data_IF_206688958481
#
_entry.id   IF_206688958481
#
_cell.length_a   1.000
_cell.length_b   1.000
_cell.length_c   1.000
_cell.angle_alpha   90.00
_cell.angle_beta   90.00
_cell.angle_gamma   90.00
#
_symmetry.space_group_name_H-M   'P 1'
#
loop_
_entity.id
_entity.type
_entity.pdbx_description
1 polymer ?
#
# COMPACT_ATOMS: atom_id res chain seq x y z
N UNK A 1 -10.64 5.97 18.45
CA UNK A 1 -9.64 4.59 19.03
C UNK A 1 -8.49 4.06 17.90
N UNK A 2 -8.49 5.22 16.57
CA UNK A 2 -8.20 4.12 15.94
C UNK A 2 -6.89 4.79 14.64
N UNK A 3 -6.94 6.00 14.66
CA UNK A 3 -6.18 6.47 13.76
C UNK A 3 -4.48 6.02 13.60
N UNK A 4 -3.78 5.74 14.76
CA UNK A 4 -2.74 5.31 14.95
C UNK A 4 -2.22 4.24 14.46
N UNK A 5 -3.25 3.01 14.13
CA UNK A 5 -3.18 1.72 13.24
C UNK A 5 -2.93 1.84 11.95
N UNK A 6 -3.85 3.27 11.51
CA UNK A 6 -4.01 3.23 10.11
C UNK A 6 -2.82 3.73 9.56
N UNK A 7 -2.22 4.70 10.46
CA UNK A 7 -0.67 5.57 9.80
C UNK A 7 0.21 4.27 9.77
N UNK A 8 0.24 3.25 10.69
CA UNK A 8 0.97 2.09 10.85
C UNK A 8 1.26 1.24 9.42
N UNK A 9 -0.36 0.74 9.25
CA UNK A 9 -0.58 0.12 8.34
C UNK A 9 -0.52 0.78 6.93
N UNK A 10 -0.63 2.08 6.23
CA UNK A 10 -0.07 2.37 5.24
C UNK A 10 1.28 2.30 5.39
N UNK A 11 2.16 2.86 6.56
CA UNK A 11 3.67 2.51 6.66
C UNK A 11 4.11 1.30 5.89
N UNK A 12 3.82 -0.05 6.41
CA UNK A 12 4.30 -1.06 6.14
C UNK A 12 3.80 -1.27 4.29
N UNK A 13 2.61 -1.18 4.23
CA UNK A 13 2.19 -1.67 3.08
C UNK A 13 3.26 -0.67 2.27
N UNK A 14 3.41 0.69 2.26
CA UNK A 14 4.11 1.50 1.63
C UNK A 14 5.82 0.70 1.42
N UNK A 15 6.19 0.50 2.22
CA UNK A 15 7.49 -0.31 2.62
C UNK A 15 7.15 -1.34 1.86
N UNK A 16 6.64 -2.09 1.61
CA UNK A 16 6.50 -3.37 0.46
C UNK A 16 6.34 -3.27 -0.43
N UNK A 17 5.53 -2.23 -1.50
CA UNK A 17 5.85 -2.12 -2.47
C UNK A 17 6.95 -1.40 -3.16
N UNK A 18 7.68 -0.60 -2.03
CA UNK A 18 8.86 -0.25 -2.48
C UNK A 18 10.08 -1.52 -2.87
N UNK A 19 9.84 -2.61 -2.11
CA UNK A 19 11.43 -3.69 -1.84
C UNK A 19 10.56 -4.54 -3.49
N UNK A 20 8.87 -3.86 -3.17
CA UNK A 20 8.38 -5.65 -4.53
C UNK A 20 8.69 -4.67 -5.69
N UNK A 21 8.77 -3.43 -6.33
CA UNK A 21 9.05 -2.96 -7.47
C UNK A 21 8.34 -2.63 -8.30
N UNK A 22 7.31 -1.84 -7.39
CA UNK A 22 5.91 -1.36 -7.29
C UNK A 22 6.51 0.53 -7.59
N UNK A 23 8.05 0.47 -8.50
CA UNK A 23 8.09 1.77 -8.31
C UNK A 23 8.55 1.57 -9.78
N UNK A 24 8.89 0.21 -10.55
CA UNK A 24 9.72 0.39 -11.44
C UNK A 24 9.08 0.27 -13.17
N UNK A 25 7.52 1.11 -12.82
CA UNK A 25 7.35 1.61 -13.87
C UNK A 25 7.73 2.82 -14.45
N UNK A 26 7.26 3.51 -15.48
CA UNK A 26 7.57 4.82 -16.45
C UNK A 26 6.95 6.13 -15.45
N UNK A 27 6.15 5.50 -14.36
CA UNK A 27 5.70 6.38 -13.77
C UNK A 27 6.44 6.39 -12.41
N UNK A 28 7.29 5.29 -11.75
CA UNK A 28 8.60 5.63 -11.20
C UNK A 28 7.65 5.55 -9.27
N UNK A 29 8.46 6.91 -8.55
CA UNK A 29 8.17 6.87 -7.53
C UNK A 29 6.40 7.19 -7.00
N UNK A 30 6.00 7.60 -8.15
CA UNK A 30 4.02 8.28 -8.23
C UNK A 30 3.30 6.56 -7.95
N UNK A 31 3.98 5.74 -8.41
CA UNK A 31 3.03 4.69 -8.08
C UNK A 31 2.71 4.35 -6.57
N UNK A 32 3.70 4.90 -5.42
CA UNK A 32 4.03 4.52 -4.38
C UNK A 32 2.52 5.30 -3.39
N UNK A 33 1.37 6.27 -4.28
CA UNK A 33 0.27 6.74 -3.91
C UNK A 33 -0.84 5.47 -3.48
N UNK A 34 -0.59 4.42 -4.50
CA UNK A 34 -1.77 3.40 -4.45
C UNK A 34 -1.65 2.59 -3.17
N UNK A 35 0.09 2.47 -2.39
CA UNK A 35 0.61 1.81 -1.91
C UNK A 35 0.05 2.59 -0.04
N UNK A 36 -0.17 3.78 0.06
CA UNK A 36 -0.26 5.12 0.97
C UNK A 36 -1.30 5.46 1.44
N UNK A 37 -2.32 4.18 2.09
CA UNK A 37 -3.66 3.67 2.19
C UNK A 37 -3.96 4.97 3.37
N UNK A 38 -3.46 6.35 3.74
CA UNK A 38 -4.09 7.15 4.83
C UNK A 38 -5.79 7.81 4.17
N UNK A 39 -6.53 7.29 4.73
CA UNK A 39 -7.87 7.79 4.43
C UNK A 39 -7.65 9.44 4.33
N UNK A 40 -7.06 10.26 5.10
CA UNK A 40 -6.81 11.53 4.89
C UNK A 40 -5.42 12.17 3.62
N UNK A 41 -5.23 11.12 3.14
CA UNK A 41 -4.45 11.81 1.95
C UNK A 41 -5.32 11.44 0.72
N UNK A 42 -5.81 12.07 -0.19
CA UNK A 42 -6.27 12.44 -0.86
C UNK A 42 -5.81 13.08 -2.04
N UNK A 43 -5.45 11.99 -3.50
CA UNK A 43 -4.42 12.59 -4.42
C UNK A 43 -5.42 12.55 -5.59
N UNK A 44 -5.39 13.24 -6.73
CA UNK A 44 -5.87 13.24 -7.31
C UNK A 44 -4.91 12.76 -8.75
N UNK A 45 -5.45 11.92 -9.20
CA UNK A 45 -5.10 10.99 -10.00
C UNK A 45 -5.30 11.54 -11.54
N UNK A 46 -4.20 11.46 -12.32
CA UNK A 46 -4.38 12.02 -13.41
C UNK A 46 -3.33 10.98 -14.72
N UNK A 47 -3.83 10.63 -15.68
CA UNK A 47 -3.13 9.84 -16.56
C UNK A 47 -1.56 9.75 -16.47
N UNK A 48 -0.63 10.53 -15.76
CA UNK A 48 0.40 10.45 -15.52
C UNK A 48 1.00 8.83 -14.39
N UNK A 49 -0.36 8.19 -14.13
CA UNK A 49 -0.68 7.14 -13.15
C UNK A 49 -0.71 6.12 -13.70
N UNK A 50 -1.43 5.98 -15.32
CA UNK A 50 -1.33 4.75 -15.78
C UNK A 50 -0.46 3.41 -15.78
N UNK A 51 0.64 3.85 -15.99
CA UNK A 51 2.03 3.11 -15.89
C UNK A 51 2.00 2.17 -14.68
N UNK A 52 1.26 2.60 -13.71
CA UNK A 52 0.92 1.71 -11.97
C UNK A 52 0.59 0.89 -12.09
N UNK A 53 -0.47 0.72 -13.00
CA UNK A 53 -1.48 -0.62 -13.23
C UNK A 53 -0.40 -1.91 -13.60
N UNK A 54 0.30 -1.72 -14.23
CA UNK A 54 1.71 -2.83 -14.66
C UNK A 54 1.89 -3.80 -13.26
N UNK A 55 2.12 -2.98 -12.41
CA UNK A 55 2.24 -3.14 -10.49
C UNK A 55 1.28 -3.57 -9.92
N UNK A 56 0.23 -3.30 -9.77
CA UNK A 56 -1.19 -3.68 -9.44
C UNK A 56 -1.41 -5.09 -8.94
N UNK A 57 -0.68 -5.84 -8.95
CA UNK A 57 -0.83 -7.43 -8.20
C UNK A 57 -0.06 -7.19 -7.25
N UNK A 58 1.76 -6.39 -7.20
CA UNK A 58 2.34 -6.50 -6.12
C UNK A 58 1.25 -5.07 -5.42
N UNK A 59 1.09 -4.34 -5.85
CA UNK A 59 0.52 -3.44 -4.63
C UNK A 59 -0.53 -4.20 -4.10
N UNK A 60 -1.36 -5.28 -4.30
CA UNK A 60 -2.59 -6.26 -3.65
C UNK A 60 -2.28 -6.54 -2.68
N UNK A 61 -0.79 -7.72 -3.14
CA UNK A 61 -0.67 -8.77 -2.51
C UNK A 61 0.38 -8.12 -0.75
N UNK A 62 0.83 -6.55 -1.30
CA UNK A 62 1.17 -5.90 0.18
C UNK A 62 0.05 -5.52 1.10
N UNK A 63 -0.74 -5.02 0.34
CA UNK A 63 -1.88 -4.72 1.51
C UNK A 63 -2.72 -5.78 1.73
N UNK A 64 -2.81 -7.30 1.37
CA UNK A 64 -3.23 -8.15 1.75
C UNK A 64 -2.43 -8.76 2.72
N UNK A 65 -0.78 -8.64 2.47
CA UNK A 65 0.00 -9.27 3.40
C UNK A 65 -0.22 -8.64 5.28
N UNK A 66 -0.17 -7.24 5.11
CA UNK A 66 -0.24 -6.41 6.29
C UNK A 66 -2.28 -6.52 7.00
N UNK A 67 -2.85 -7.09 6.46
CA UNK A 67 -4.01 -7.20 7.18
C UNK A 67 -3.93 -8.40 7.25
N UNK A 68 -3.28 -9.37 6.64
CA UNK A 68 -3.74 -10.68 6.81
C UNK A 68 -2.33 -10.90 8.64
N UNK A 69 -1.39 -9.79 8.79
CA UNK A 69 -0.89 -9.78 9.38
C UNK A 69 -1.29 -9.16 11.23
N UNK A 70 -1.92 -7.89 10.50
CA UNK A 70 -2.84 -7.44 11.58
C UNK A 70 -4.26 -8.45 12.15
N UNK A 71 -4.71 -8.63 11.35
CA UNK A 71 -5.60 -10.38 11.70
C UNK A 71 -5.04 -11.00 12.77
N UNK A 72 -3.67 -11.69 12.24
CA UNK A 72 -3.24 -12.97 12.91
C UNK A 72 -2.62 -12.35 14.78
N UNK A 73 -2.51 -11.02 14.99
CA UNK A 73 -2.11 -10.57 16.21
C UNK A 73 -3.12 -9.95 16.67
N UNK A 74 -4.49 -9.41 16.00
CA UNK A 74 -5.62 -9.58 16.88
C UNK A 74 -6.07 -10.73 17.37
N UNK A 75 -6.42 -11.77 16.54
CA UNK A 75 -7.77 -13.16 16.37
C UNK A 75 -6.24 -14.35 16.60
N UNK A 76 -5.41 -14.35 16.48
CA UNK A 76 -4.50 -15.76 15.89
C UNK A 76 -3.85 -16.22 17.70
N UNK A 77 -4.59 -15.54 18.29
CA UNK A 77 -4.04 -16.93 20.02
C UNK A 77 -5.10 -17.91 19.74
N UNK A 78 -4.57 -18.62 19.52
CA UNK A 78 -4.87 -20.32 19.93
C UNK A 78 -3.27 -21.17 20.16
#
# INVERSE_FOLDING_TARGET
HNSHSSTSLSFHTFQCCQRNGVTTTLAGLKCLTFCDQRPDRITKLDYSYIPCYDRFEQMKQCFYNDIREKAQRQYGST
#
